data_IF_698189047869
#
_entry.id   IF_698189047869
#
_cell.length_a   1.000
_cell.length_b   1.000
_cell.length_c   1.000
_cell.angle_alpha   90.00
_cell.angle_beta   90.00
_cell.angle_gamma   90.00
#
_symmetry.space_group_name_H-M   'P 1'
#
loop_
_entity.id
_entity.type
_entity.pdbx_description
1 polymer ?
#
# COMPACT_ATOMS: atom_id res chain seq x y z
N UNK A 1 -24.18 -2.46 -8.23
CA UNK A 1 -22.58 -2.31 -9.41
C UNK A 1 -22.07 -1.57 -7.99
N UNK A 2 -21.05 -2.01 -7.56
CA UNK A 2 -19.86 -0.93 -6.28
C UNK A 2 -19.05 0.18 -6.96
N UNK A 3 -19.22 1.18 -6.33
CA UNK A 3 -18.23 2.56 -6.33
C UNK A 3 -16.96 1.89 -6.13
N UNK A 4 -15.83 2.61 -6.91
CA UNK A 4 -14.31 2.21 -7.17
C UNK A 4 -14.07 2.77 -5.89
N UNK A 5 -14.63 3.69 -5.31
CA UNK A 5 -13.81 4.76 -3.81
C UNK A 5 -14.17 3.25 -2.79
N UNK A 6 -15.54 2.75 -2.88
CA UNK A 6 -15.76 1.67 -1.87
C UNK A 6 -14.68 0.35 -1.92
N UNK A 7 -14.62 -0.09 -3.05
CA UNK A 7 -14.22 -1.54 -3.85
C UNK A 7 -12.38 -0.72 -3.02
N UNK A 8 -11.90 0.38 -3.18
CA UNK A 8 -10.31 0.74 -2.94
C UNK A 8 -10.62 0.81 -0.76
N UNK A 9 -11.69 1.20 -0.33
CA UNK A 9 -11.88 1.33 0.80
C UNK A 9 -11.72 -0.03 1.32
N UNK A 10 -12.94 -0.98 0.65
CA UNK A 10 -12.51 -2.66 1.04
C UNK A 10 -11.08 -3.00 1.10
N UNK A 11 -10.89 -2.42 0.26
CA UNK A 11 -8.88 -3.22 0.41
C UNK A 11 -8.06 -2.63 1.00
N UNK A 12 -8.70 -1.53 1.91
CA UNK A 12 -7.96 -1.05 3.04
C UNK A 12 -8.34 -2.16 4.27
N UNK A 13 -9.73 -2.24 4.49
CA UNK A 13 -9.79 -2.56 5.26
C UNK A 13 -9.81 -4.51 5.51
N UNK A 14 -9.49 -5.28 4.36
CA UNK A 14 -8.91 -6.53 3.87
C UNK A 14 -7.45 -6.43 4.12
N UNK A 15 -6.80 -5.09 4.29
CA UNK A 15 -5.20 -5.33 4.27
C UNK A 15 -4.65 -5.44 5.88
N UNK A 16 -5.37 -4.53 6.80
CA UNK A 16 -5.60 -4.06 8.19
C UNK A 16 -6.07 -5.01 8.91
N UNK A 17 -6.99 -5.99 8.48
CA UNK A 17 -7.40 -7.12 9.67
C UNK A 17 -6.54 -7.99 9.12
N UNK A 18 -6.13 -8.28 7.89
CA UNK A 18 -4.97 -9.47 8.05
C UNK A 18 -3.88 -9.33 8.16
N UNK A 19 -3.47 -7.87 8.52
CA UNK A 19 -2.05 -7.40 9.77
C UNK A 19 -2.12 -7.57 11.03
N UNK A 20 -3.54 -6.89 11.53
CA UNK A 20 -3.93 -7.46 12.90
C UNK A 20 -4.37 -8.90 13.32
N UNK A 21 -4.49 -9.91 12.52
CA UNK A 21 -4.56 -10.87 13.41
C UNK A 21 -3.45 -11.61 13.05
N UNK A 22 -2.63 -11.58 11.75
CA UNK A 22 -0.53 -11.55 12.04
C UNK A 22 -0.46 -11.03 13.37
N UNK A 23 -0.31 -9.76 13.83
CA UNK A 23 -0.04 -9.16 14.80
C UNK A 23 -0.34 -9.89 16.25
N UNK A 24 -1.48 -10.17 16.81
CA UNK A 24 -2.21 -10.96 17.43
C UNK A 24 -1.58 -12.40 17.58
N UNK A 25 -1.26 -12.89 16.42
CA UNK A 25 -0.42 -14.60 15.97
C UNK A 25 0.13 -14.65 15.82
N UNK A 26 1.83 -14.40 15.93
CA UNK A 26 2.85 -14.22 15.22
C UNK A 26 2.84 -16.12 14.52
N UNK A 27 2.35 -16.64 15.04
CA UNK A 27 3.10 -18.15 14.81
C UNK A 27 2.55 -19.30 14.02
N UNK A 28 2.96 -20.67 13.12
CA UNK A 28 2.87 -20.65 12.07
C UNK A 28 1.53 -21.56 11.35
N UNK A 29 1.23 -21.46 10.24
CA UNK A 29 0.51 -22.48 9.44
C UNK A 29 -0.70 -21.49 9.19
N UNK A 30 -1.53 -20.30 10.02
CA UNK A 30 -2.11 -19.61 9.35
C UNK A 30 -2.53 -18.28 9.08
N UNK A 31 -1.47 -17.58 10.28
CA UNK A 31 -1.51 -16.06 10.41
C UNK A 31 0.13 -15.90 9.44
N UNK A 32 0.70 -16.71 9.35
CA UNK A 32 1.84 -16.03 7.89
C UNK A 32 1.41 -16.71 6.55
N UNK A 33 0.34 -17.02 6.19
CA UNK A 33 -0.74 -16.97 4.67
C UNK A 33 -1.17 -15.79 4.93
N UNK A 34 -1.88 -15.07 6.01
CA UNK A 34 -2.53 -14.13 5.91
C UNK A 34 -1.48 -12.97 5.81
N UNK A 35 -0.46 -12.79 6.48
CA UNK A 35 0.25 -11.92 6.18
C UNK A 35 1.27 -11.79 5.04
N UNK A 36 1.49 -12.91 4.30
CA UNK A 36 1.87 -12.38 2.92
C UNK A 36 0.88 -12.36 2.16
N UNK A 37 -0.35 -13.03 2.21
CA UNK A 37 -1.76 -12.21 1.68
C UNK A 37 -1.55 -10.95 1.70
N UNK A 38 -1.61 -10.09 3.17
CA UNK A 38 -1.75 -8.85 3.14
C UNK A 38 -0.60 -8.28 2.24
N UNK A 39 0.82 -8.53 2.62
CA UNK A 39 2.02 -7.75 2.02
C UNK A 39 1.93 -7.73 0.59
N UNK A 40 1.34 -8.86 -0.23
CA UNK A 40 1.05 -8.87 -1.47
C UNK A 40 -0.34 -7.90 -1.93
N UNK A 41 -0.96 -7.69 -1.40
CA UNK A 41 -2.72 -7.03 -1.45
C UNK A 41 -1.91 -5.36 -1.20
N UNK A 42 -1.16 -5.37 -0.19
CA UNK A 42 -0.41 -3.89 -0.10
C UNK A 42 0.36 -3.75 -1.07
N UNK A 43 1.11 -4.33 -1.64
CA UNK A 43 1.69 -4.33 -2.90
C UNK A 43 0.77 -3.85 -4.12
N UNK A 44 -0.13 -4.49 -4.39
CA UNK A 44 -0.96 -4.74 -5.48
C UNK A 44 -1.76 -3.34 -5.55
N UNK A 45 -2.60 -3.05 -4.38
CA UNK A 45 -2.55 -1.54 -4.15
C UNK A 45 -2.15 -0.45 -4.28
N UNK A 46 -0.77 -0.18 -3.64
CA UNK A 46 0.23 0.91 -4.23
C UNK A 46 0.56 0.85 -5.75
N UNK A 47 0.61 -0.69 -6.28
CA UNK A 47 0.80 -0.67 -8.09
C UNK A 47 -0.41 0.26 -8.59
N UNK A 48 -1.68 -0.46 -7.94
CA UNK A 48 -2.94 0.28 -8.80
C UNK A 48 -3.22 1.67 -8.29
N UNK A 49 -2.46 2.03 -7.07
CA UNK A 49 -2.62 2.95 -7.30
C UNK A 49 -1.80 4.48 -8.20
N UNK A 50 -0.62 3.85 -7.71
CA UNK A 50 0.52 4.62 -8.40
C UNK A 50 0.04 4.47 -10.16
N UNK A 51 0.05 3.54 -10.36
CA UNK A 51 0.05 3.16 -12.01
C UNK A 51 -1.34 4.04 -12.84
N UNK A 52 -2.37 3.49 -11.91
CA UNK A 52 -3.76 4.19 -12.72
C UNK A 52 -4.72 5.32 -12.04
N UNK A 53 -4.46 5.37 -10.82
CA UNK A 53 -4.77 6.72 -10.03
C UNK A 53 -4.21 7.98 -10.02
N UNK A 54 -3.16 8.10 -9.92
CA UNK A 54 -2.21 9.08 -9.20
C UNK A 54 -1.96 9.84 -10.42
N UNK A 55 -1.83 9.51 -11.80
CA UNK A 55 -1.58 10.08 -13.10
C UNK A 55 -2.73 10.89 -13.52
N UNK A 56 -4.21 10.73 -13.84
CA UNK A 56 -5.15 11.44 -13.52
C UNK A 56 -5.04 12.79 -12.37
N UNK A 57 -4.83 11.70 -10.89
CA UNK A 57 -4.98 13.24 -9.68
C UNK A 57 -4.53 13.97 -9.92
N UNK A 58 -2.67 13.48 -10.42
CA UNK A 58 -1.94 15.24 -10.94
C UNK A 58 -2.19 15.76 -11.73
N UNK A 59 -3.06 15.38 -12.93
CA UNK A 59 -2.95 16.18 -14.13
C UNK A 59 -4.35 17.04 -14.03
N UNK A 60 -5.10 16.70 -13.19
CA UNK A 60 -6.26 17.23 -11.94
C UNK A 60 -5.61 18.53 -11.28
N UNK A 61 -4.49 18.81 -11.14
CA UNK A 61 -4.07 19.47 -10.13
C UNK A 61 -3.38 19.03 -8.57
N UNK A 62 -4.03 17.80 -8.21
CA UNK A 62 -3.83 17.47 -6.64
C UNK A 62 -2.23 16.97 -6.56
N UNK A 63 -1.95 17.70 -7.19
CA UNK A 63 0.16 17.69 -7.03
C UNK A 63 0.54 17.20 -5.72
N UNK A 64 0.13 18.15 -4.81
CA UNK A 64 0.82 18.30 -2.98
C UNK A 64 0.28 17.16 -2.67
N UNK A 65 -0.99 16.33 -2.66
CA UNK A 65 -1.60 15.19 -2.49
C UNK A 65 -1.28 13.99 -2.63
N UNK A 66 -0.85 13.78 -4.15
CA UNK A 66 -0.02 12.42 -4.53
C UNK A 66 1.45 12.32 -3.89
N UNK A 67 2.09 13.91 -3.84
CA UNK A 67 3.76 13.65 -3.29
C UNK A 67 3.64 12.75 -1.93
N UNK A 68 2.52 13.10 -1.08
CA UNK A 68 2.21 12.91 0.49
C UNK A 68 1.98 10.91 -0.10
N UNK A 69 1.30 11.10 -0.73
CA UNK A 69 1.02 8.90 -0.92
C UNK A 69 2.36 8.50 -1.43
N UNK A 70 2.71 9.14 -2.19
CA UNK A 70 4.10 8.62 -2.96
C UNK A 70 5.12 8.37 -1.97
N UNK A 71 5.24 9.21 -0.93
CA UNK A 71 6.35 9.59 0.07
C UNK A 71 6.45 7.82 0.93
N UNK A 72 4.34 8.16 1.57
CA UNK A 72 4.15 7.38 1.86
C UNK A 72 4.53 5.37 1.95
N UNK A 73 4.16 5.42 0.54
CA UNK A 73 4.15 3.59 -0.36
C UNK A 73 5.76 3.57 -0.40
N UNK A 74 6.47 4.71 -0.27
CA UNK A 74 8.33 4.25 -0.63
C UNK A 74 8.51 4.17 0.97
N UNK A 75 8.04 4.26 2.08
CA UNK A 75 8.02 4.17 3.13
C UNK A 75 7.63 2.68 3.69
N UNK A 76 5.93 2.54 3.62
CA UNK A 76 5.27 0.89 3.36
C UNK A 76 6.54 -0.23 2.79
N UNK A 77 6.62 0.28 1.08
CA UNK A 77 7.31 -0.53 0.82
C UNK A 77 8.86 -0.89 1.42
N UNK A 78 9.76 0.14 2.05
CA UNK A 78 10.77 -0.09 2.93
C UNK A 78 10.67 -0.86 4.25
N UNK A 79 9.17 -0.78 4.50
CA UNK A 79 9.46 -1.59 5.70
C UNK A 79 8.69 -2.98 5.57
N UNK A 80 7.91 -2.99 4.06
CA UNK A 80 7.54 -4.50 3.90
C UNK A 80 8.43 -5.58 3.49
N UNK A 81 9.84 -4.39 2.76
CA UNK A 81 10.95 -5.58 2.36
C UNK A 81 11.67 -6.00 3.75
N UNK A 82 11.76 -5.38 4.50
CA UNK A 82 12.36 -5.67 6.10
C UNK A 82 11.83 -6.77 6.55
N UNK A 83 10.11 -6.56 6.79
CA UNK A 83 9.20 -7.63 7.16
C UNK A 83 9.81 -9.25 6.43
N UNK A 84 9.70 -9.18 5.10
CA UNK A 84 10.20 -10.21 4.36
C UNK A 84 11.44 -11.18 4.71
N UNK A 85 12.51 -9.90 4.90
CA UNK A 85 13.39 -10.88 5.24
C UNK A 85 13.73 -11.50 6.76
N UNK A 86 12.78 -11.01 7.74
CA UNK A 86 12.66 -11.14 8.95
C UNK A 86 12.22 -12.35 9.12
N UNK A 87 10.90 -12.88 7.64
CA UNK A 87 10.04 -13.69 7.74
C UNK A 87 11.20 -15.08 7.40
N UNK A 88 11.60 -14.40 5.86
CA UNK A 88 13.05 -15.74 5.49
C UNK A 88 13.94 -16.06 6.46
N UNK A 89 14.44 -15.04 7.36
CA UNK A 89 15.17 -15.70 8.65
C UNK A 89 14.51 -16.66 9.88
N UNK A 90 13.13 -16.67 9.61
CA UNK A 90 12.53 -17.14 10.51
C UNK A 90 12.08 -16.43 12.26
N UNK A 91 12.68 -15.17 11.75
CA UNK A 91 12.05 -14.07 13.09
C UNK A 91 11.12 -13.47 13.38
N UNK A 92 9.87 -14.72 12.89
CA UNK A 92 8.22 -14.29 13.04
C UNK A 92 8.46 -13.13 14.11
N UNK A 93 8.48 -13.22 15.71
CA UNK A 93 8.11 -12.20 16.41
C UNK A 93 8.88 -10.92 16.45
N UNK A 94 9.99 -10.65 15.79
CA UNK A 94 10.59 -9.17 14.95
C UNK A 94 9.40 -9.10 13.74
N UNK A 95 9.40 -10.07 13.22
CA UNK A 95 8.30 -9.54 11.55
C UNK A 95 7.24 -8.92 12.31
N UNK A 96 6.35 -9.29 13.10
CA UNK A 96 5.36 -8.99 14.28
C UNK A 96 5.24 -7.87 14.85
N UNK A 97 6.58 -7.47 15.71
CA UNK A 97 6.64 -6.40 15.65
C UNK A 97 7.05 -5.32 14.86
N UNK A 98 8.01 -5.08 13.84
CA UNK A 98 7.94 -4.26 12.98
C UNK A 98 6.51 -3.97 12.38
N UNK A 99 6.10 -5.19 11.97
CA UNK A 99 4.69 -4.56 11.10
C UNK A 99 3.79 -4.06 12.16
N UNK A 100 3.95 -4.60 13.50
CA UNK A 100 3.26 -3.35 14.44
C UNK A 100 3.22 -1.94 14.34
N UNK A 101 4.56 -1.48 14.96
CA UNK A 101 5.48 -0.59 14.75
C UNK A 101 5.72 0.60 13.85
N UNK A 102 5.94 -0.30 13.04
CA UNK A 102 6.15 0.76 11.68
C UNK A 102 4.98 0.67 10.67
N UNK A 103 4.69 -0.68 9.85
CA UNK A 103 3.78 -1.03 9.30
C UNK A 103 2.12 -0.17 9.56
N UNK A 104 2.22 -0.72 10.39
CA UNK A 104 0.20 -0.51 10.89
C UNK A 104 0.16 1.03 11.12
N UNK A 105 0.85 1.62 11.75
CA UNK A 105 0.28 3.29 12.01
C UNK A 105 1.11 3.99 11.02
N UNK A 106 1.72 3.31 9.94
CA UNK A 106 1.48 3.83 8.46
C UNK A 106 0.23 4.08 7.44
N UNK A 107 -0.11 2.89 7.71
CA UNK A 107 -1.59 2.69 7.18
C UNK A 107 -2.77 3.46 7.67
N UNK A 108 -2.72 3.47 9.29
CA UNK A 108 -3.59 4.41 9.98
C UNK A 108 -3.53 5.76 9.56
N UNK A 109 -2.36 6.02 9.35
CA UNK A 109 -2.36 7.59 9.18
C UNK A 109 -2.34 7.91 7.55
N UNK A 110 -2.26 6.94 6.37
CA UNK A 110 -2.28 6.61 5.59
C UNK A 110 -3.72 6.71 4.54
N UNK A 111 -4.31 6.03 5.12
CA UNK A 111 -5.54 4.73 4.42
C UNK A 111 -6.42 6.54 4.19
N UNK A 112 -6.67 7.23 5.66
CA UNK A 112 -7.75 8.33 5.54
C UNK A 112 -7.51 9.48 5.09
N UNK A 113 -6.05 9.59 3.92
CA UNK A 113 -5.86 10.75 3.83
C UNK A 113 -6.26 10.39 2.22
N UNK A 114 -6.38 8.94 1.63
CA UNK A 114 -6.65 8.90 0.41
C UNK A 114 -8.42 8.86 0.37
N UNK A 115 -8.97 7.93 1.18
CA UNK A 115 -10.63 7.95 1.30
C UNK A 115 -11.43 9.41 1.75
N UNK A 116 -10.24 9.98 2.70
CA UNK A 116 -10.94 11.65 2.45
C UNK A 116 -10.69 12.61 1.48
N UNK A 117 -9.68 12.45 0.80
CA UNK A 117 -9.27 13.41 -0.06
C UNK A 117 -9.32 13.26 -1.45
N UNK A 118 -8.64 11.80 -1.44
CA UNK A 118 -8.43 11.40 -3.06
C UNK A 118 -9.31 10.83 -3.49
N UNK A 119 -10.11 9.85 -2.61
CA UNK A 119 -11.37 8.78 -3.33
C UNK A 119 -12.47 9.46 -3.59
N UNK A 120 -12.84 10.96 -3.14
CA UNK A 120 -13.84 11.45 -3.69
C UNK A 120 -13.88 12.40 -4.85
N UNK A 121 -12.81 12.21 -5.35
CA UNK A 121 -12.28 12.60 -6.73
C UNK A 121 -12.16 11.91 -7.74
N UNK A 122 -12.63 10.65 -7.58
CA UNK A 122 -12.24 9.60 -8.56
C UNK A 122 -13.15 9.89 -9.48
N UNK A 123 -14.75 9.91 -9.31
CA UNK A 123 -15.65 10.43 -10.18
C UNK A 123 -15.69 11.55 -11.08
N UNK A 124 -14.98 12.63 -10.81
CA UNK A 124 -14.45 13.57 -11.26
C UNK A 124 -12.97 13.77 -12.31
N UNK A 125 -12.22 13.15 -11.82
CA UNK A 125 -11.04 13.07 -12.91
C UNK A 125 -10.50 11.91 -13.41
N UNK A 126 -11.90 10.89 -13.24
CA UNK A 126 -11.61 9.18 -14.26
C UNK A 126 -12.40 9.48 -15.30
N UNK A 127 -12.07 9.57 -16.88
CA UNK A 127 -12.45 9.14 -18.00
C UNK A 127 -13.40 7.59 -17.48
N UNK A 128 -14.36 7.40 -18.12
CA UNK A 128 -15.06 6.18 -18.01
C UNK A 128 -14.27 4.96 -18.59
N UNK A 129 -13.15 5.11 -19.48
CA UNK A 129 -12.08 4.26 -19.95
C UNK A 129 -11.43 4.14 -19.21
N UNK A 130 -10.82 5.12 -18.42
CA UNK A 130 -9.68 4.76 -17.22
C UNK A 130 -10.15 3.82 -16.10
N UNK A 131 -11.51 4.48 -15.67
CA UNK A 131 -12.26 3.38 -14.69
C UNK A 131 -12.97 2.16 -14.76
N UNK A 132 -12.93 1.79 -15.87
CA UNK A 132 -13.26 0.69 -16.47
C UNK A 132 -11.79 -0.32 -16.37
N UNK A 133 -10.45 0.34 -17.04
CA UNK A 133 -9.00 -0.10 -16.64
C UNK A 133 -8.90 -0.76 -15.38
N UNK A 134 -9.20 0.75 -14.77
CA UNK A 134 -8.82 0.70 -12.93
C UNK A 134 -9.94 -0.81 -12.40
N UNK A 135 -10.99 -0.57 -12.93
CA UNK A 135 -12.19 -1.91 -12.10
C UNK A 135 -11.51 -3.21 -12.66
N UNK A 136 -11.05 -3.40 -13.94
CA UNK A 136 -10.76 -4.82 -14.33
C UNK A 136 -9.08 -5.17 -13.32
N UNK A 137 -8.30 -4.07 -13.70
CA UNK A 137 -7.16 -4.39 -12.81
C UNK A 137 -7.47 -4.59 -11.15
N UNK A 138 -8.49 -3.93 -10.21
CA UNK A 138 -9.11 -4.16 -9.21
C UNK A 138 -9.74 -6.01 -9.11
N UNK A 139 -10.28 -6.43 -10.41
CA UNK A 139 -10.63 -7.76 -9.85
C UNK A 139 -9.89 -8.85 -10.31
N UNK A 140 -8.94 -8.30 -11.15
CA UNK A 140 -7.76 -9.72 -11.45
C UNK A 140 -6.19 -9.09 -11.55
N UNK A 141 -5.89 -7.63 -11.06
CA UNK A 141 -4.72 -7.57 -11.93
C UNK A 141 -3.68 -8.04 -10.95
N UNK A 142 -2.63 -8.36 -11.64
CA UNK A 142 -1.22 -9.09 -10.90
C UNK A 142 -0.26 -7.75 -10.77
N UNK A 143 0.36 -7.28 -9.63
CA UNK A 143 1.65 -6.47 -10.24
C UNK A 143 2.59 -7.69 -10.93
N UNK A 144 3.43 -6.42 -11.64
CA UNK A 144 4.38 -7.10 -12.79
C UNK A 144 5.46 -7.37 -12.34
N UNK A 145 6.26 -8.54 -12.66
CA UNK A 145 7.41 -9.25 -11.99
C UNK A 145 8.66 -8.06 -12.33
N UNK A 146 8.75 -7.69 -11.37
CA UNK A 146 10.16 -7.19 -10.94
C UNK A 146 9.59 -4.83 -10.67
N UNK A 147 8.39 -5.17 -10.62
CA UNK A 147 8.44 -3.94 -10.21
C UNK A 147 8.12 -3.43 -8.67
N UNK A 148 8.78 -2.03 -8.46
CA UNK A 148 9.22 -1.60 -7.43
C UNK A 148 7.98 -0.17 -7.11
N UNK A 149 7.27 0.12 -6.33
CA UNK A 149 7.01 1.74 -6.15
C UNK A 149 7.77 2.78 -6.37
N UNK A 150 7.24 4.14 -6.79
CA UNK A 150 8.75 4.97 -7.15
C UNK A 150 9.34 5.83 -6.20
N UNK A 151 9.03 5.53 -5.09
CA UNK A 151 9.87 5.54 -3.91
C UNK A 151 10.45 5.13 -2.60
N UNK A 152 10.70 3.34 -3.60
CA UNK A 152 11.43 2.51 -2.80
C UNK A 152 12.69 2.79 -2.76
N UNK A 153 12.87 2.49 -1.43
CA UNK A 153 14.77 2.63 -0.96
C UNK A 153 14.76 4.35 -0.64
N UNK A 154 14.17 4.97 -0.60
CA UNK A 154 14.26 6.76 -0.23
C UNK A 154 13.64 7.16 1.06
N UNK A 155 13.33 5.91 1.69
CA UNK A 155 12.87 6.44 3.28
C UNK A 155 13.60 7.20 4.07
N UNK A 156 15.01 6.58 4.08
CA UNK A 156 16.47 6.85 4.48
C UNK A 156 16.60 8.24 4.37
N UNK A 157 16.49 9.06 4.59
CA UNK A 157 16.75 10.31 3.96
C UNK A 157 18.61 10.45 4.27
N UNK A 158 19.72 10.50 3.14
CA UNK A 158 20.79 10.92 3.44
C UNK A 158 21.15 11.08 4.74
N UNK A 159 22.35 10.33 5.60
CA UNK A 159 23.07 11.21 6.30
C UNK A 159 24.06 11.45 5.84
N UNK A 160 24.21 12.53 4.69
CA UNK A 160 24.93 13.12 4.05
C UNK A 160 26.16 13.53 4.98
N UNK A 161 27.71 12.73 4.84
CA UNK A 161 28.34 13.11 6.01
C UNK A 161 28.79 14.76 5.40
N UNK A 162 29.02 15.32 7.12
CA UNK A 162 29.60 16.26 6.98
C UNK A 162 31.13 16.17 7.28
N UNK A 163 31.49 16.89 6.29
CA UNK A 163 33.18 16.56 6.37
C UNK A 163 34.01 17.33 7.91
#
# INVERSE_FOLDING_TARGET
>A
MTNLAADLEKDHHDIDRDLEAFIDRPEEGGPLTSLRKAMDDLRRHIYLEEVFLFPPLRSAGFIGPVLVMLKEHGQMWDVLARVEGLLGDGRYPDAAETVKTELFPLLQAHNPKEEQILYPQLDGVLGAAAAAELREFLAQGVVPDGWTCERAGRSQGSTGGMS
#
